data_IF_540098742807
#
_entry.id   IF_540098742807
#
_cell.length_a   1.000
_cell.length_b   1.000
_cell.length_c   1.000
_cell.angle_alpha   90.00
_cell.angle_beta   90.00
_cell.angle_gamma   90.00
#
_symmetry.space_group_name_H-M   'P 1'
#
loop_
_entity.id
_entity.type
_entity.pdbx_description
1 polymer ?
#
# COMPACT_ATOMS: atom_id res chain seq x y z
N UNK A 1 -58.31 -34.43 27.20
CA UNK A 1 -59.04 -34.24 25.49
C UNK A 1 -57.95 -33.62 25.19
N UNK A 2 -57.47 -32.81 24.22
CA UNK A 2 -56.89 -31.84 23.55
C UNK A 2 -56.05 -30.76 24.08
N UNK A 3 -54.70 -30.34 23.60
CA UNK A 3 -53.84 -30.55 22.88
C UNK A 3 -54.43 -28.89 22.52
N UNK A 4 -53.24 -28.08 22.85
CA UNK A 4 -52.65 -27.27 22.05
C UNK A 4 -51.15 -26.69 22.38
N UNK A 5 -49.87 -27.67 22.03
CA UNK A 5 -48.88 -26.65 21.86
C UNK A 5 -48.90 -25.41 20.83
N UNK A 6 -48.49 -24.16 20.93
CA UNK A 6 -48.67 -23.45 20.61
C UNK A 6 -46.80 -22.75 19.89
N UNK A 7 -46.24 -23.91 19.04
CA UNK A 7 -44.92 -23.53 18.86
C UNK A 7 -45.18 -22.68 17.74
N UNK A 8 -44.44 -21.83 18.72
CA UNK A 8 -43.75 -19.99 17.42
C UNK A 8 -42.68 -20.54 16.90
N UNK A 9 -42.68 -21.06 15.52
CA UNK A 9 -41.52 -21.39 14.57
C UNK A 9 -41.42 -19.92 14.07
N UNK A 10 -40.06 -20.09 13.81
CA UNK A 10 -39.63 -18.87 12.32
C UNK A 10 -39.64 -17.44 12.87
N UNK A 11 -38.46 -17.11 13.20
CA UNK A 11 -37.51 -16.46 12.76
C UNK A 11 -35.85 -16.75 13.14
N UNK A 12 -35.43 -18.02 12.05
CA UNK A 12 -33.86 -18.12 11.69
C UNK A 12 -33.89 -17.40 10.32
N UNK A 13 -34.09 -16.37 10.22
CA UNK A 13 -32.91 -15.34 9.28
C UNK A 13 -31.74 -15.43 9.92
N UNK A 14 -31.40 -16.99 9.53
CA UNK A 14 -29.91 -16.55 8.87
C UNK A 14 -29.53 -15.64 8.05
N UNK A 15 -29.08 -14.51 8.39
CA UNK A 15 -28.07 -13.78 7.39
C UNK A 15 -27.29 -15.25 6.76
N UNK A 16 -27.33 -15.80 5.63
CA UNK A 16 -26.68 -16.14 5.08
C UNK A 16 -25.29 -14.39 4.61
N UNK A 17 -24.68 -14.15 5.35
CA UNK A 17 -23.70 -13.53 4.85
C UNK A 17 -23.17 -13.97 3.57
N UNK A 18 -23.12 -13.88 2.48
CA UNK A 18 -21.50 -13.67 1.16
C UNK A 18 -20.66 -13.85 2.33
N UNK A 19 -20.09 -15.24 3.02
CA UNK A 19 -18.64 -15.27 3.06
C UNK A 19 -18.58 -15.28 1.34
N UNK A 20 -17.96 -14.34 0.50
CA UNK A 20 -17.45 -14.05 -0.37
C UNK A 20 -15.69 -14.31 0.63
N UNK A 21 -15.42 -15.57 0.02
CA UNK A 21 -13.57 -15.82 0.10
C UNK A 21 -13.55 -14.91 -1.30
N UNK A 22 -13.00 -13.22 -0.17
CA UNK A 22 -12.28 -12.17 -1.12
C UNK A 22 -11.18 -12.82 -0.92
N UNK A 23 -10.81 -13.97 -1.30
CA UNK A 23 -9.67 -14.11 -2.22
C UNK A 23 -9.34 -12.47 -3.31
N UNK A 24 -9.50 -11.53 -2.66
CA UNK A 24 -9.08 -10.39 -3.48
C UNK A 24 -8.07 -10.78 -4.26
N UNK A 25 -8.26 -10.65 -5.09
CA UNK A 25 -6.95 -10.57 -6.61
C UNK A 25 -6.16 -9.76 -6.20
N UNK A 26 -4.67 -10.29 -5.92
CA UNK A 26 -3.55 -9.13 -4.76
C UNK A 26 -2.34 -9.12 -6.14
N UNK A 27 -1.76 -8.16 -6.22
CA UNK A 27 -0.49 -7.83 -6.39
C UNK A 27 0.78 -7.50 -5.33
N UNK A 28 1.86 -7.13 -5.80
CA UNK A 28 2.39 -6.66 -4.74
C UNK A 28 3.38 -5.07 -5.18
N UNK A 29 3.73 -4.45 -4.54
CA UNK A 29 4.22 -3.27 -4.82
C UNK A 29 5.53 -2.71 -3.74
N UNK A 30 6.58 -2.34 -4.86
CA UNK A 30 7.70 -2.25 -3.75
C UNK A 30 7.75 -0.21 -4.28
N UNK A 31 8.41 -0.55 -2.99
CA UNK A 31 8.91 1.58 -2.97
C UNK A 31 10.47 1.45 -2.73
N UNK A 32 10.71 2.56 -3.36
CA UNK A 32 12.33 2.99 -3.04
C UNK A 32 12.58 4.07 -3.31
N UNK A 33 13.70 4.56 -2.64
CA UNK A 33 14.25 6.13 -2.59
C UNK A 33 15.60 6.06 -2.94
N UNK A 34 16.08 6.81 -3.80
CA UNK A 34 17.29 7.39 -3.70
C UNK A 34 17.67 8.65 -2.92
N UNK A 35 17.77 8.87 -1.76
CA UNK A 35 18.73 9.98 -0.99
C UNK A 35 19.88 10.41 -0.48
N UNK A 36 20.86 9.84 -1.47
CA UNK A 36 22.07 9.91 -1.21
C UNK A 36 22.67 11.17 -1.62
N UNK A 37 22.10 12.17 -2.56
CA UNK A 37 22.33 13.16 -2.39
C UNK A 37 22.31 13.99 -1.08
N UNK A 38 21.30 14.06 -0.37
CA UNK A 38 20.60 14.95 0.49
C UNK A 38 21.57 14.59 1.91
N UNK A 39 22.20 16.22 1.89
CA UNK A 39 23.09 16.50 2.92
C UNK A 39 22.40 16.25 4.05
N UNK A 40 21.39 15.60 4.65
CA UNK A 40 20.61 15.69 5.81
C UNK A 40 19.76 13.91 6.24
N UNK A 41 19.85 13.66 7.40
CA UNK A 41 19.33 12.84 7.74
C UNK A 41 17.48 12.52 7.51
N UNK A 42 17.46 11.89 6.64
CA UNK A 42 15.99 11.89 6.14
C UNK A 42 14.99 10.44 6.25
N UNK A 43 13.72 10.60 6.44
CA UNK A 43 12.68 9.70 6.88
C UNK A 43 11.96 9.17 5.64
N UNK A 44 11.54 8.31 5.01
CA UNK A 44 10.79 8.26 3.35
C UNK A 44 9.39 7.44 3.96
N UNK A 45 8.29 8.33 4.06
CA UNK A 45 7.19 7.49 4.16
C UNK A 45 6.19 7.48 2.82
N UNK A 46 5.81 6.56 2.76
CA UNK A 46 4.96 5.88 1.87
C UNK A 46 3.46 6.19 1.85
N UNK A 47 2.24 6.98 1.00
CA UNK A 47 1.21 6.94 1.28
C UNK A 47 0.31 5.98 0.01
N UNK A 48 -0.40 5.11 0.15
CA UNK A 48 -1.61 4.91 -0.65
C UNK A 48 -2.60 5.37 -0.61
N UNK A 49 -3.44 5.91 -1.88
CA UNK A 49 -5.06 6.45 -1.65
C UNK A 49 -5.25 6.86 -0.29
N UNK A 50 -4.24 7.92 -0.22
CA UNK A 50 -3.88 9.03 0.86
C UNK A 50 -3.82 8.42 2.32
N UNK A 51 -3.39 7.36 2.52
CA UNK A 51 -3.31 6.23 4.11
C UNK A 51 -1.76 6.01 3.51
N UNK A 52 -1.50 6.37 5.21
CA UNK A 52 0.35 6.47 5.64
C UNK A 52 0.38 4.70 5.53
N UNK A 53 1.32 3.93 4.25
CA UNK A 53 1.84 2.30 4.44
C UNK A 53 2.95 2.53 5.75
N UNK A 54 3.66 3.07 5.46
CA UNK A 54 5.43 2.58 5.81
C UNK A 54 5.96 3.68 5.45
N UNK A 55 7.49 3.04 6.03
CA UNK A 55 8.95 4.25 6.13
C UNK A 55 9.44 3.09 4.94
N UNK A 56 10.08 3.84 3.89
CA UNK A 56 10.93 3.05 3.15
C UNK A 56 12.52 2.75 4.38
N UNK A 57 13.42 2.03 4.89
CA UNK A 57 13.97 1.76 5.81
C UNK A 57 15.24 1.28 4.80
N UNK A 58 15.71 3.01 4.54
CA UNK A 58 17.38 2.94 3.59
C UNK A 58 16.96 3.98 2.70
N UNK A 59 18.14 4.01 1.80
CA UNK A 59 18.18 4.27 0.41
C UNK A 59 18.73 2.81 -0.79
N UNK A 60 18.41 3.07 -1.60
CA UNK A 60 18.81 2.28 -3.00
C UNK A 60 18.48 3.22 -4.16
N UNK A 61 19.33 2.46 -5.03
CA UNK A 61 19.67 3.54 -6.57
C UNK A 61 19.23 2.52 -7.01
N UNK A 62 18.34 1.51 -7.49
CA UNK A 62 16.91 1.45 -7.94
C UNK A 62 16.50 -0.43 -7.64
N UNK A 63 15.01 -0.41 -7.69
CA UNK A 63 14.29 -1.37 -7.51
C UNK A 63 14.40 -2.79 -8.16
N UNK A 64 15.57 -3.70 -8.50
CA UNK A 64 15.29 -5.01 -8.97
C UNK A 64 14.13 -5.78 -9.19
N UNK A 65 13.81 -6.14 -7.66
CA UNK A 65 12.81 -7.17 -7.36
C UNK A 65 12.00 -6.87 -6.27
N UNK A 66 10.52 -7.39 -6.17
CA UNK A 66 9.58 -6.77 -5.23
C UNK A 66 9.75 -7.15 -3.89
N UNK A 67 11.02 -7.91 -3.42
CA UNK A 67 11.31 -8.39 -2.12
C UNK A 67 12.66 -7.70 -2.27
N UNK A 68 12.93 -6.49 -2.85
CA UNK A 68 14.11 -5.78 -2.50
C UNK A 68 14.72 -5.36 -0.99
N UNK A 69 16.19 -5.75 -0.79
CA UNK A 69 16.42 -4.78 0.31
C UNK A 69 16.38 -3.09 0.68
N UNK A 70 16.18 -2.45 1.59
CA UNK A 70 16.11 -1.19 1.81
C UNK A 70 14.96 -0.75 0.66
N UNK A 71 13.76 -1.32 0.53
CA UNK A 71 12.51 -1.17 0.06
C UNK A 71 11.13 -1.51 1.02
N UNK A 72 10.06 -0.62 0.44
CA UNK A 72 8.91 -0.84 1.25
C UNK A 72 8.31 -2.11 0.75
N UNK A 73 8.04 -3.06 1.26
CA UNK A 73 6.95 -3.92 -0.16
C UNK A 73 6.14 -4.33 0.45
N UNK A 74 4.87 -4.15 -0.13
CA UNK A 74 3.66 -4.37 0.68
C UNK A 74 2.39 -5.79 -0.41
N UNK A 75 1.80 -5.58 0.11
CA UNK A 75 0.62 -6.75 -0.92
C UNK A 75 -0.73 -5.93 -0.82
N UNK A 76 -1.07 -5.63 -2.07
CA UNK A 76 -2.32 -5.24 -2.34
C UNK A 76 -3.57 -5.31 -3.32
N UNK A 77 -5.01 -5.40 -3.24
CA UNK A 77 -5.46 -5.36 -4.23
C UNK A 77 -5.40 -5.17 -5.28
N UNK A 78 -5.79 -5.83 -6.44
CA UNK A 78 -5.38 -5.17 -7.72
C UNK A 78 -6.88 -3.93 -7.87
N UNK A 79 -6.13 -3.21 -8.75
CA UNK A 79 -7.06 -1.83 -9.50
C UNK A 79 -5.87 -0.96 -9.68
N UNK A 80 -6.21 0.48 -9.35
CA UNK A 80 -6.14 1.69 -9.57
C UNK A 80 -5.88 2.40 -8.31
N UNK A 81 -4.54 2.53 -8.36
CA UNK A 81 -4.08 3.21 -6.61
C UNK A 81 -3.73 4.22 -7.02
N UNK A 82 -3.53 5.21 -6.14
CA UNK A 82 -2.72 6.40 -5.74
C UNK A 82 -1.70 6.32 -4.87
N UNK A 83 -0.21 7.04 -5.31
CA UNK A 83 1.07 6.93 -4.16
C UNK A 83 1.30 8.31 -3.75
N UNK A 84 1.91 7.91 -2.71
CA UNK A 84 2.82 9.86 -2.30
C UNK A 84 4.17 9.08 -1.55
N UNK A 85 4.87 9.60 -1.88
CA UNK A 85 6.59 9.86 -1.52
C UNK A 85 6.46 10.90 0.08
N UNK A 86 6.58 10.80 0.73
CA UNK A 86 6.86 12.20 1.73
C UNK A 86 8.64 11.85 2.10
N UNK A 87 9.39 12.23 1.83
CA UNK A 87 11.12 12.19 2.43
C UNK A 87 10.79 14.00 2.93
N UNK A 88 11.28 13.68 4.46
CA UNK A 88 11.54 14.73 4.87
C UNK A 88 13.03 14.35 6.21
N UNK A 89 14.05 15.46 6.32
CA UNK A 89 14.71 15.45 6.98
C UNK A 89 14.47 16.07 8.50
N UNK A 90 15.00 15.51 9.37
CA UNK A 90 15.15 15.39 11.15
C UNK A 90 15.04 16.91 11.34
N UNK A 91 13.74 17.15 11.87
CA UNK A 91 13.51 18.42 12.26
C UNK A 91 12.85 19.40 11.40
N UNK A 92 12.67 18.81 10.27
CA UNK A 92 12.28 19.60 9.03
C UNK A 92 13.35 20.11 7.82
N UNK A 93 14.59 19.90 8.03
CA UNK A 93 15.84 20.27 7.57
C UNK A 93 15.64 20.20 6.27
N UNK A 94 14.79 19.22 5.76
CA UNK A 94 14.59 19.06 4.13
C UNK A 94 13.30 18.35 3.90
N UNK A 95 12.94 18.83 3.07
CA UNK A 95 11.51 18.65 2.34
C UNK A 95 11.20 18.20 0.97
N UNK A 96 10.97 16.72 0.49
CA UNK A 96 10.62 16.56 -1.15
C UNK A 96 9.21 15.19 -1.11
N UNK A 97 8.48 15.61 -2.15
CA UNK A 97 7.43 14.98 -2.35
C UNK A 97 7.71 14.39 -3.66
N UNK A 98 7.06 13.15 -3.92
CA UNK A 98 6.56 12.62 -5.45
C UNK A 98 4.88 12.15 -5.21
N UNK A 99 4.39 12.32 -6.01
CA UNK A 99 2.98 11.76 -6.45
C UNK A 99 2.58 11.17 -7.62
N UNK A 100 1.85 10.20 -7.53
CA UNK A 100 1.56 9.62 -9.19
C UNK A 100 0.40 8.18 -8.63
N UNK A 101 0.21 7.75 -9.85
CA UNK A 101 -1.08 6.98 -9.96
C UNK A 101 -0.30 5.34 -10.49
N UNK A 102 -0.74 4.09 -10.12
CA UNK A 102 -0.78 3.45 -10.70
C UNK A 102 -1.56 1.89 -10.59
N UNK A 103 -1.71 1.13 -11.79
CA UNK A 103 -2.56 0.20 -11.85
C UNK A 103 -1.72 -1.12 -11.57
N UNK A 104 -2.09 -1.73 -10.71
CA UNK A 104 -1.66 -3.17 -9.98
C UNK A 104 -2.90 -4.08 -10.72
N UNK A 105 -1.96 -5.37 -11.21
CA UNK A 105 -2.62 -6.46 -11.75
C UNK A 105 -2.11 -7.74 -11.19
N UNK A 106 -3.11 -8.55 -10.85
CA UNK A 106 -2.84 -10.14 -10.42
C UNK A 106 -1.54 -10.06 -10.49
N UNK A 107 -1.36 -11.24 -9.38
CA UNK A 107 0.27 -11.55 -9.21
C UNK A 107 1.33 -10.76 -10.04
N UNK A 108 1.05 -9.46 -10.16
CA UNK A 108 2.28 -8.84 -10.95
C UNK A 108 2.84 -8.09 -9.48
N UNK A 109 4.22 -7.50 -10.31
CA UNK A 109 4.84 -6.54 -9.13
C UNK A 109 5.37 -5.33 -9.78
N UNK A 110 4.58 -4.13 -9.09
CA UNK A 110 4.88 -2.88 -9.28
C UNK A 110 5.97 -2.24 -8.86
N UNK A 111 6.98 -1.61 -9.59
CA UNK A 111 7.98 -1.12 -8.66
C UNK A 111 8.06 0.36 -8.91
N UNK A 112 7.65 1.32 -8.04
CA UNK A 112 7.80 2.77 -7.85
C UNK A 112 8.71 3.23 -7.59
N UNK A 113 9.39 4.10 -7.89
CA UNK A 113 10.65 4.40 -7.21
C UNK A 113 10.94 5.93 -7.56
N UNK A 114 11.51 6.52 -5.96
CA UNK A 114 11.93 8.14 -6.28
C UNK A 114 13.44 8.46 -6.25
N UNK A 115 13.76 9.03 -7.14
CA UNK A 115 15.21 9.20 -7.34
C UNK A 115 15.37 10.62 -6.75
N UNK A 116 15.48 11.36 -5.85
CA UNK A 116 15.19 12.57 -5.54
C UNK A 116 16.58 13.28 -6.37
N UNK A 117 17.76 13.13 -7.02
CA UNK A 117 18.21 13.35 -7.87
C UNK A 117 17.76 14.04 -8.72
N UNK A 118 17.22 13.35 -9.50
CA UNK A 118 16.39 13.80 -10.57
C UNK A 118 15.34 14.68 -10.68
N UNK A 119 15.18 15.98 -10.78
CA UNK A 119 14.29 16.62 -11.44
C UNK A 119 13.33 16.04 -11.98
N UNK A 120 11.90 16.77 -11.56
CA UNK A 120 11.00 16.03 -12.68
C UNK A 120 10.78 16.31 -13.80
N UNK A 121 11.34 17.10 -13.97
CA UNK A 121 11.46 18.08 -16.04
C UNK A 121 12.34 16.92 -16.94
N UNK A 122 12.41 16.32 -16.52
CA UNK A 122 13.08 15.29 -17.75
C UNK A 122 12.27 14.26 -18.11
#
# INVERSE_FOLDING_TARGET
MKSKLTIITIFLMTFIGCDKNDTEDKGNVSFGTNTSLLNCITTTKVYIDNKEIGIVEGTCDTIIDCAGENTLNIELSTGKHSFKFEVSGLNGSCYREKSGDFTLDKDECEKIFFDITKRDDE
#
